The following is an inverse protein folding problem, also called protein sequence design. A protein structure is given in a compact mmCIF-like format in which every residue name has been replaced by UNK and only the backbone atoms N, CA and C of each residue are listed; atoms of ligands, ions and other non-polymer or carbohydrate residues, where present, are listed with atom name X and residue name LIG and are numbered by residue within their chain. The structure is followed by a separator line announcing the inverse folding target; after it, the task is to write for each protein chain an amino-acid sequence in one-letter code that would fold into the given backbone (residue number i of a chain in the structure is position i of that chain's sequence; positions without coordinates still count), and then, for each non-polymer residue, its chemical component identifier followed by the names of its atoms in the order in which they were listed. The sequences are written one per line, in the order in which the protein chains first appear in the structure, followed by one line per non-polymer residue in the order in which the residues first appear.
data_IF_987664712527
#
_entry.id   IF_987664712527
#
_cell.length_a   1.000
_cell.length_b   1.000
_cell.length_c   1.000
_cell.angle_alpha   90.00
_cell.angle_beta   90.00
_cell.angle_gamma   90.00
#
_symmetry.space_group_name_H-M   'P 1'
#
loop_
_entity.id
_entity.type
_entity.pdbx_description
1 polymer ?
#
# COMPACT_ATOMS: atom_id res chain seq x y z
N UNK A 1 -20.09 12.06 -0.84
CA UNK A 1 -19.83 10.86 -1.22
C UNK A 1 -18.88 10.70 0.74
N UNK A 2 -17.55 11.09 0.78
CA UNK A 2 -17.30 10.82 1.95
C UNK A 2 -18.15 10.96 3.21
N UNK A 3 -18.19 12.36 3.02
CA UNK A 3 -19.49 13.34 4.40
C UNK A 3 -20.46 12.23 4.20
N UNK A 4 -21.05 11.86 2.97
CA UNK A 4 -22.39 11.15 3.14
C UNK A 4 -22.63 10.08 4.14
N UNK A 5 -20.87 9.39 3.62
CA UNK A 5 -20.60 8.08 4.38
C UNK A 5 -20.39 7.90 5.35
N UNK A 6 -20.14 9.19 6.49
CA UNK A 6 -20.23 9.50 7.44
C UNK A 6 -18.81 9.32 8.12
N UNK A 7 -17.59 9.10 7.08
CA UNK A 7 -16.49 9.20 7.17
C UNK A 7 -15.47 10.55 7.49
N UNK A 8 -14.85 10.56 9.14
CA UNK A 8 -14.31 11.63 9.32
C UNK A 8 -13.05 12.20 8.90
N UNK A 9 -12.29 11.09 8.51
CA UNK A 9 -11.11 11.20 7.48
C UNK A 9 -11.06 12.12 6.50
N UNK A 10 -9.86 12.66 6.44
CA UNK A 10 -10.19 13.29 4.99
C UNK A 10 -9.85 12.42 3.73
N UNK A 11 -10.36 12.54 2.86
CA UNK A 11 -10.91 11.32 1.46
C UNK A 11 -10.21 12.57 0.34
N UNK A 12 -8.81 12.06 0.21
CA UNK A 12 -9.09 12.95 -1.38
C UNK A 12 -8.92 11.64 -2.65
N UNK A 13 -8.82 11.75 -3.80
CA UNK A 13 -8.15 10.93 -5.17
C UNK A 13 -7.09 10.17 -4.45
N UNK A 14 -6.04 10.43 -4.45
CA UNK A 14 -4.83 10.10 -3.96
C UNK A 14 -5.19 8.96 -2.96
N UNK A 15 -5.69 9.73 -1.62
CA UNK A 15 -5.62 8.24 -0.65
C UNK A 15 -6.75 7.07 -1.32
N UNK A 16 -7.62 7.41 -2.20
CA UNK A 16 -8.56 6.19 -2.33
C UNK A 16 -7.47 5.38 -3.27
N UNK A 17 -6.76 6.13 -4.43
CA UNK A 17 -5.58 5.18 -4.80
C UNK A 17 -4.97 4.65 -3.88
N UNK A 18 -4.42 5.00 -3.11
CA UNK A 18 -3.35 4.35 -1.75
C UNK A 18 -4.06 2.79 -1.66
N UNK A 19 -4.94 3.20 -0.96
CA UNK A 19 -6.11 2.22 -0.08
C UNK A 19 -6.44 1.19 -1.45
N UNK A 20 -6.78 1.71 -2.25
CA UNK A 20 -7.18 0.43 -3.65
C UNK A 20 -5.70 -0.27 -3.81
N UNK A 21 -4.42 0.30 -3.97
CA UNK A 21 -3.31 -0.83 -4.52
C UNK A 21 -2.67 -1.29 -3.46
N UNK A 22 -3.04 -0.86 -2.08
CA UNK A 22 -2.63 -1.40 -0.87
C UNK A 22 -3.50 -2.66 -0.25
N UNK A 23 -4.56 -2.22 -0.19
CA UNK A 23 -5.41 -3.51 -0.68
C UNK A 23 -5.67 -4.76 -1.74
N UNK A 24 -5.44 -4.41 -2.71
CA UNK A 24 -5.13 -5.04 -4.09
C UNK A 24 -3.70 -6.18 -3.70
N UNK A 25 -2.69 -5.68 -3.46
CA UNK A 25 -1.37 -6.18 -2.49
C UNK A 25 -2.01 -6.99 -1.75
N UNK A 26 -2.34 -6.99 -0.61
CA UNK A 26 -3.31 -7.87 0.51
C UNK A 26 -4.04 -9.39 0.25
N UNK A 27 -5.01 -8.61 -0.90
CA UNK A 27 -5.76 -9.83 -1.39
C UNK A 27 -5.29 -11.00 -2.29
N UNK A 28 -3.98 -10.18 -2.88
CA UNK A 28 -2.81 -10.59 -3.79
C UNK A 28 -1.92 -11.71 -3.49
N UNK A 29 -1.93 -11.50 -2.16
CA UNK A 29 -0.31 -12.38 -1.19
C UNK A 29 0.40 -11.29 -2.15
N UNK A 30 0.74 -10.13 -2.34
CA UNK A 30 2.00 -9.46 -2.63
C UNK A 30 2.21 -9.73 -4.44
N UNK A 31 1.05 -10.10 -5.03
CA UNK A 31 1.10 -10.03 -6.55
C UNK A 31 1.27 -8.71 -7.19
N UNK A 32 2.91 -8.17 -7.04
CA UNK A 32 2.96 -6.80 -7.40
C UNK A 32 2.86 -6.45 -9.11
N UNK A 33 3.01 -7.87 -9.40
CA UNK A 33 2.87 -7.57 -11.66
C UNK A 33 1.59 -6.94 -11.53
N UNK A 34 0.67 -8.34 -10.88
CA UNK A 34 -0.96 -7.89 -11.37
C UNK A 34 -1.43 -6.58 -10.72
N UNK A 35 -0.88 -6.18 -9.57
CA UNK A 35 -1.13 -4.67 -8.84
C UNK A 35 -0.69 -3.69 -9.72
N UNK A 36 0.67 -4.07 -10.27
CA UNK A 36 0.84 -2.86 -11.23
C UNK A 36 0.03 -2.80 -12.37
N UNK A 37 -0.11 -3.66 -13.12
CA UNK A 37 -1.37 -3.55 -14.15
C UNK A 37 -2.49 -2.87 -13.57
N UNK A 38 -3.28 -3.20 -12.82
CA UNK A 38 -4.40 -2.47 -12.20
C UNK A 38 -4.19 -1.38 -11.81
N UNK A 39 -2.71 -0.64 -11.32
CA UNK A 39 -2.87 0.80 -10.93
C UNK A 39 -1.97 1.36 -12.36
N UNK A 40 -1.46 0.97 -13.49
CA UNK A 40 -0.95 1.41 -14.65
C UNK A 40 0.19 2.11 -14.09
N UNK A 41 0.91 1.65 -13.19
CA UNK A 41 2.54 2.36 -12.88
C UNK A 41 2.95 1.96 -13.91
N UNK A 42 3.71 2.44 -14.67
CA UNK A 42 5.03 2.73 -15.54
C UNK A 42 6.31 1.98 -15.01
N UNK A 43 6.73 2.14 -13.39
CA UNK A 43 7.79 1.68 -12.79
C UNK A 43 6.85 0.55 -11.69
N UNK A 44 7.63 -0.83 -11.67
CA UNK A 44 6.88 -1.82 -10.65
C UNK A 44 7.64 -1.04 -9.45
N UNK A 45 9.17 -0.32 -9.27
CA UNK A 45 9.51 0.12 -8.06
C UNK A 45 8.39 0.63 -7.19
N UNK A 46 7.16 1.62 -8.13
CA UNK A 46 5.94 2.50 -7.61
C UNK A 46 4.88 1.66 -6.33
N UNK A 47 4.85 0.16 -7.15
CA UNK A 47 4.07 -0.54 -6.44
C UNK A 47 5.15 -1.30 -5.18
N UNK A 48 6.37 -1.91 -5.54
CA UNK A 48 7.24 -2.11 -4.31
C UNK A 48 7.24 -1.32 -2.81
N UNK A 49 7.02 -0.20 -3.41
CA UNK A 49 7.20 0.79 -1.93
C UNK A 49 5.73 0.70 -1.57
N UNK A 50 4.78 -0.03 -1.79
CA UNK A 50 3.45 0.01 -1.08
C UNK A 50 3.38 -1.50 -0.72
N UNK A 51 4.02 -2.69 -1.11
CA UNK A 51 4.09 -3.67 -0.34
C UNK A 51 4.90 -3.55 0.28
N UNK A 52 6.26 -3.46 0.38
CA UNK A 52 7.19 -2.78 1.81
C UNK A 52 6.60 -2.12 3.11
N UNK A 53 5.69 -1.53 2.55
CA UNK A 53 5.12 -0.44 3.40
C UNK A 53 3.48 -1.37 4.26
N UNK A 54 3.13 -2.15 3.35
CA UNK A 54 2.17 -2.87 3.94
C UNK A 54 2.51 -4.43 4.83
N UNK A 55 3.80 -4.22 5.02
CA UNK A 55 4.57 -5.30 5.86
C UNK A 55 5.27 -5.17 7.12
N UNK A 56 5.67 -3.79 6.39
CA UNK A 56 6.24 -3.13 7.72
C UNK A 56 8.02 -3.82 7.93
N UNK A 57 8.56 -4.03 6.79
CA UNK A 57 9.89 -4.68 6.39
C UNK A 57 11.03 -4.11 7.19
N UNK A 58 10.85 -2.65 7.25
CA UNK A 58 11.66 -1.60 7.91
C UNK A 58 11.82 -1.78 9.37
N UNK A 59 10.36 -1.90 10.22
CA UNK A 59 10.11 -1.82 11.44
C UNK A 59 11.17 -3.20 12.27
N UNK A 60 10.71 -4.48 10.79
CA UNK A 60 11.26 -5.89 11.63
C UNK A 60 12.94 -6.01 11.68
N UNK A 61 13.66 -5.41 10.75
CA UNK A 61 15.17 -5.09 10.22
C UNK A 61 15.23 -4.07 11.77
N UNK A 62 14.60 -3.11 12.03
CA UNK A 62 15.13 -2.16 12.93
C UNK A 62 15.10 -3.05 14.54
N UNK A 63 13.97 -3.76 14.83
CA UNK A 63 14.04 -4.58 15.86
C UNK A 63 15.12 -5.59 15.85
N UNK A 64 15.63 -6.19 14.92
CA UNK A 64 16.74 -7.36 14.88
C UNK A 64 17.88 -6.63 14.62
N UNK A 65 17.78 -5.42 14.66
CA UNK A 65 19.07 -4.45 14.77
C UNK A 65 19.41 -4.21 16.56
N UNK A 66 18.17 -4.03 16.99
CA UNK A 66 18.00 -3.49 18.39
C UNK A 66 18.72 -4.87 19.18
N UNK A 67 18.54 -5.78 18.70
CA UNK A 67 18.62 -7.14 19.49
C UNK A 67 20.06 -7.43 20.09
N UNK A 68 21.39 -6.45 19.02
CA UNK A 68 22.60 -6.69 18.98
C UNK A 68 23.50 -6.01 20.15
#
# INVERSE_FOLDING_TARGET
MAKQAGLTKQFSPHRIRHSSITHALDRTNGNARAVQRLSRHANINTVQKYDDNRLDVQGDLSELLAEV
#
